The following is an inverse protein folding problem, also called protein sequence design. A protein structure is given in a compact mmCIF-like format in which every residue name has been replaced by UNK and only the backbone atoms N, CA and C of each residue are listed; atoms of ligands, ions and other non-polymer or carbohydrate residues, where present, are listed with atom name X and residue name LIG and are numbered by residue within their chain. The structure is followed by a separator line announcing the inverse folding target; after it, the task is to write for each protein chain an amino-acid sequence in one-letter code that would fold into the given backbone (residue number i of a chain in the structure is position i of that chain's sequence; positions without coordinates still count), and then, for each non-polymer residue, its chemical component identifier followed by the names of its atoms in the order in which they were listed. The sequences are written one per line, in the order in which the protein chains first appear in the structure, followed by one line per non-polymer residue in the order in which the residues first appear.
data_IF_658546632575
#
_entry.id   IF_658546632575
#
_cell.length_a   1.000
_cell.length_b   1.000
_cell.length_c   1.000
_cell.angle_alpha   90.00
_cell.angle_beta   90.00
_cell.angle_gamma   90.00
#
_symmetry.space_group_name_H-M   'P 1'
#
loop_
_entity.id
_entity.type
_entity.pdbx_description
1 polymer ?
#
# COMPACT_ATOMS: atom_id res chain seq x y z
N UNK A 1 25.13 -13.94 34.56
CA UNK A 1 24.65 -13.80 35.70
C UNK A 1 23.08 -12.65 34.71
N UNK A 2 22.10 -13.11 35.09
CA UNK A 2 20.86 -11.97 34.62
C UNK A 2 19.58 -12.89 34.46
N UNK A 3 18.81 -13.25 36.25
CA UNK A 3 17.98 -14.09 36.28
C UNK A 3 16.61 -13.75 36.13
N UNK A 4 15.87 -14.20 34.75
CA UNK A 4 14.58 -14.45 35.75
C UNK A 4 13.65 -15.81 34.50
N UNK A 5 13.30 -16.56 35.36
CA UNK A 5 12.39 -16.99 34.81
C UNK A 5 11.17 -17.50 35.96
N UNK A 6 10.38 -17.42 35.78
CA UNK A 6 9.07 -18.69 36.26
C UNK A 6 7.59 -18.45 35.45
N UNK A 7 7.16 -19.53 35.19
CA UNK A 7 6.21 -19.55 34.18
C UNK A 7 5.08 -20.82 35.23
N UNK A 8 3.95 -20.06 34.93
CA UNK A 8 2.37 -21.10 35.54
C UNK A 8 1.75 -20.68 34.09
N UNK A 9 1.16 -21.89 33.96
CA UNK A 9 0.32 -21.69 32.97
C UNK A 9 0.59 -21.84 31.37
N UNK A 10 1.85 -21.86 31.35
CA UNK A 10 2.60 -22.05 29.87
C UNK A 10 3.16 -23.16 29.40
N UNK A 11 2.78 -24.11 28.24
CA UNK A 11 3.40 -24.82 28.41
C UNK A 11 4.54 -24.89 27.05
N UNK A 12 6.03 -25.59 27.13
CA UNK A 12 6.69 -25.52 26.15
C UNK A 12 7.26 -26.83 25.81
N UNK A 13 6.73 -27.15 24.72
CA UNK A 13 7.08 -28.94 24.64
C UNK A 13 7.87 -28.49 22.61
N UNK A 14 8.75 -29.24 22.62
CA UNK A 14 10.03 -29.18 21.26
C UNK A 14 9.92 -27.96 20.64
N UNK A 15 9.89 -26.42 21.32
CA UNK A 15 10.17 -25.18 20.62
C UNK A 15 8.91 -24.52 20.22
N UNK A 16 7.67 -25.13 20.21
CA UNK A 16 6.15 -24.35 20.68
C UNK A 16 6.20 -24.41 21.95
N UNK A 17 5.23 -22.83 22.13
CA UNK A 17 5.13 -22.20 23.33
C UNK A 17 3.20 -22.07 23.17
N UNK A 18 2.45 -22.85 23.97
CA UNK A 18 0.88 -22.49 24.21
C UNK A 18 0.86 -21.74 25.32
N UNK A 19 -0.54 -21.13 25.65
CA UNK A 19 -1.46 -20.55 26.45
C UNK A 19 -1.49 -19.11 26.96
N UNK A 20 0.16 -18.54 25.91
CA UNK A 20 0.24 -17.21 25.65
C UNK A 20 -0.83 -16.25 25.84
N UNK A 21 -1.13 -15.48 26.51
CA UNK A 21 -1.76 -14.31 26.60
C UNK A 21 -1.47 -12.79 25.87
N UNK A 22 -0.15 -12.91 26.36
CA UNK A 22 0.41 -11.48 25.75
C UNK A 22 1.81 -11.69 25.69
N UNK A 23 2.54 -11.23 25.06
CA UNK A 23 3.77 -11.22 24.76
C UNK A 23 4.48 -9.84 24.98
N UNK A 24 5.53 -9.55 25.71
CA UNK A 24 5.84 -8.45 25.59
C UNK A 24 7.82 -8.62 25.71
N UNK A 25 8.18 -7.72 25.07
CA UNK A 25 9.82 -7.34 24.45
C UNK A 25 10.38 -5.98 24.25
N UNK A 26 11.51 -6.34 25.26
CA UNK A 26 12.23 -5.02 25.50
C UNK A 26 13.12 -4.45 24.10
N UNK A 27 12.95 -5.47 23.25
CA UNK A 27 14.25 -5.32 22.09
C UNK A 27 13.41 -5.75 20.66
N UNK A 28 14.33 -6.14 19.90
CA UNK A 28 13.36 -6.49 18.19
C UNK A 28 12.41 -8.08 18.56
N UNK A 29 11.65 -8.33 17.73
CA UNK A 29 11.76 -9.71 17.75
C UNK A 29 11.64 -9.63 16.06
N UNK A 30 13.36 -10.60 15.62
CA UNK A 30 13.45 -11.66 14.85
C UNK A 30 13.18 -12.98 14.56
N UNK A 31 12.31 -12.67 13.48
CA UNK A 31 11.67 -14.02 13.13
C UNK A 31 12.86 -14.15 11.71
N UNK A 32 13.34 -15.34 12.11
CA UNK A 32 14.45 -15.46 10.56
C UNK A 32 14.41 -16.97 10.17
N UNK A 33 13.00 -17.79 9.96
CA UNK A 33 12.40 -18.56 9.65
C UNK A 33 10.81 -18.49 9.50
N UNK A 34 10.20 -19.21 8.42
CA UNK A 34 8.71 -19.55 8.65
C UNK A 34 8.43 -17.95 8.50
N UNK A 35 6.95 -17.57 8.91
CA UNK A 35 6.30 -16.29 8.66
C UNK A 35 5.30 -15.99 9.94
N UNK A 36 4.98 -14.77 9.63
CA UNK A 36 4.23 -14.60 11.05
C UNK A 36 2.58 -14.81 11.04
N UNK A 37 2.04 -15.28 11.61
CA UNK A 37 0.80 -15.63 11.59
C UNK A 37 -0.34 -15.08 12.41
N UNK A 38 -1.19 -13.82 11.76
CA UNK A 38 -2.71 -13.69 12.50
C UNK A 38 -3.64 -14.04 12.22
N UNK A 39 -4.10 -15.69 12.88
CA UNK A 39 -5.21 -16.33 12.56
C UNK A 39 -6.51 -16.44 13.39
N UNK A 40 -6.57 -15.28 14.08
CA UNK A 40 -7.96 -14.99 15.42
C UNK A 40 -9.02 -14.81 13.86
N UNK A 41 -10.17 -15.53 14.29
CA UNK A 41 -11.57 -15.24 13.62
C UNK A 41 -11.74 -13.53 13.73
N UNK A 42 -12.27 -13.10 12.55
CA UNK A 42 -12.91 -11.65 12.60
C UNK A 42 -11.32 -10.33 12.52
N UNK A 43 -11.52 -8.95 12.62
CA UNK A 43 -11.02 -8.25 12.21
C UNK A 43 -9.45 -8.12 13.07
N UNK A 44 -8.92 -8.62 12.33
CA UNK A 44 -7.33 -8.31 12.76
C UNK A 44 -6.33 -7.52 12.41
N UNK A 45 -6.14 -6.77 13.75
CA UNK A 45 -5.32 -5.15 12.99
C UNK A 45 -3.47 -5.88 13.83
N UNK A 46 -2.74 -5.47 12.84
CA UNK A 46 -1.58 -5.28 13.02
C UNK A 46 -1.41 -3.65 13.26
N UNK A 47 -1.95 -3.64 14.92
CA UNK A 47 -1.95 -2.33 15.24
C UNK A 47 -0.73 -2.32 16.01
N UNK A 48 0.24 -1.57 15.17
CA UNK A 48 1.24 -0.64 15.37
C UNK A 48 1.28 0.40 16.01
N UNK A 49 0.95 0.21 17.74
CA UNK A 49 0.17 0.97 18.27
C UNK A 49 1.33 2.16 18.86
N UNK A 50 2.15 1.69 18.69
CA UNK A 50 3.29 3.25 18.79
C UNK A 50 3.18 4.17 17.38
N UNK A 51 3.52 5.05 17.70
CA UNK A 51 3.66 6.56 16.78
C UNK A 51 4.43 6.15 15.49
N UNK A 52 5.35 5.06 15.53
CA UNK A 52 6.21 4.99 14.01
C UNK A 52 5.61 4.16 12.82
N UNK A 53 5.87 4.82 11.27
CA UNK A 53 5.46 4.17 10.27
C UNK A 53 5.89 2.28 10.41
N UNK A 54 4.24 2.14 9.76
CA UNK A 54 4.59 0.56 9.65
C UNK A 54 5.36 0.18 8.48
N UNK A 55 6.70 -0.02 8.63
CA UNK A 55 7.70 -0.09 7.22
C UNK A 55 7.24 -1.05 7.25
N UNK A 56 6.50 -1.67 6.41
CA UNK A 56 6.95 -2.56 5.45
C UNK A 56 7.77 -2.46 4.26
N UNK A 57 8.76 -2.84 4.96
CA UNK A 57 9.99 -2.72 3.73
C UNK A 57 10.77 -3.97 2.94
N UNK A 58 10.99 -3.64 1.64
CA UNK A 58 11.30 -5.03 1.11
C UNK A 58 12.53 -4.17 0.25
N UNK A 59 13.44 -5.23 0.10
CA UNK A 59 14.58 -4.86 -1.10
C UNK A 59 13.81 -5.52 -2.74
N UNK A 60 12.96 -5.50 -2.48
CA UNK A 60 12.02 -6.44 -3.57
C UNK A 60 10.26 -6.01 -3.84
N UNK A 61 10.42 -5.17 -2.68
CA UNK A 61 8.56 -4.23 -2.93
C UNK A 61 8.01 -4.93 -1.89
N UNK A 62 6.86 -3.75 -1.34
CA UNK A 62 5.90 -3.39 0.05
C UNK A 62 4.65 -3.87 -0.58
N UNK A 63 3.98 -5.14 -0.04
CA UNK A 63 2.70 -5.48 -0.39
C UNK A 63 1.54 -4.91 0.50
N UNK A 64 0.68 -4.08 0.08
CA UNK A 64 0.05 -3.27 1.16
C UNK A 64 -1.42 -3.30 0.57
N UNK A 65 -2.22 -4.38 1.59
CA UNK A 65 -4.04 -4.23 1.65
C UNK A 65 -4.24 -2.91 1.98
N UNK A 66 -4.40 -1.85 2.08
CA UNK A 66 -4.55 -0.83 2.87
C UNK A 66 -4.29 0.69 2.52
N UNK A 67 -2.98 1.34 1.37
CA UNK A 67 -3.87 1.95 0.44
C UNK A 67 -5.26 1.49 0.79
N UNK A 68 -6.06 1.95 0.35
CA UNK A 68 -7.51 1.51 0.30
C UNK A 68 -7.55 1.60 -0.92
N UNK A 69 -6.89 0.57 -1.11
CA UNK A 69 -7.98 -1.11 -1.65
C UNK A 69 -8.79 -0.80 -0.29
N UNK A 70 -9.69 0.24 -0.50
CA UNK A 70 -11.07 -0.05 -0.66
C UNK A 70 -11.58 -0.37 -1.61
N UNK A 71 -11.10 -1.38 -2.08
CA UNK A 71 -12.19 -1.47 -3.60
C UNK A 71 -11.48 -1.28 -4.84
N UNK A 72 -10.16 -0.85 -4.79
CA UNK A 72 -9.63 -1.24 -6.32
C UNK A 72 -9.32 0.21 -6.86
N UNK A 73 -10.26 0.94 -6.60
CA UNK A 73 -9.87 2.39 -5.97
C UNK A 73 -9.16 1.77 -4.66
N UNK A 74 -7.87 1.89 -5.56
CA UNK A 74 -7.19 2.79 -4.12
C UNK A 74 -7.94 4.19 -4.32
N UNK A 75 -8.93 3.62 -3.51
CA UNK A 75 -9.92 4.72 -2.92
C UNK A 75 -9.20 5.74 -2.50
N UNK A 76 -9.75 7.47 -2.31
CA UNK A 76 -8.05 8.22 -2.07
C UNK A 76 -7.25 7.74 -3.00
N UNK A 77 -7.08 7.36 -3.94
CA UNK A 77 -5.96 7.81 -4.88
C UNK A 77 -6.94 8.77 -5.61
N UNK A 78 -5.91 10.16 -5.12
CA UNK A 78 -5.52 11.79 -5.13
C UNK A 78 -4.92 12.23 -6.24
N UNK A 79 -4.13 11.24 -6.26
CA UNK A 79 -3.10 12.08 -7.39
C UNK A 79 -2.17 10.47 -7.95
N UNK A 80 -1.66 10.52 -9.26
CA UNK A 80 -0.90 9.19 -9.71
C UNK A 80 0.61 10.38 -10.07
N UNK A 81 2.07 9.80 -9.51
CA UNK A 81 3.13 10.35 -9.97
C UNK A 81 3.72 9.60 -11.02
N UNK A 82 4.43 9.98 -12.05
CA UNK A 82 5.41 8.55 -12.39
C UNK A 82 6.72 8.99 -12.90
N UNK A 83 7.36 8.18 -12.82
CA UNK A 83 9.20 8.44 -12.77
C UNK A 83 9.55 8.88 -14.69
N UNK A 84 8.50 7.67 -14.94
CA UNK A 84 8.52 7.29 -16.38
C UNK A 84 7.48 7.88 -17.43
N UNK A 85 7.35 7.03 -18.13
CA UNK A 85 6.16 7.64 -19.41
C UNK A 85 4.17 6.98 -18.41
N UNK A 86 3.37 7.78 -18.60
CA UNK A 86 2.01 7.22 -18.32
C UNK A 86 1.54 6.59 -19.33
N UNK A 87 1.80 5.56 -20.03
CA UNK A 87 1.15 5.25 -20.92
C UNK A 87 0.28 4.55 -20.77
N UNK A 88 -1.02 5.16 -21.70
CA UNK A 88 -2.47 4.99 -21.68
C UNK A 88 -2.95 3.92 -23.09
N UNK A 89 -2.34 2.67 -23.31
CA UNK A 89 -1.88 1.82 -24.29
C UNK A 89 -3.67 1.16 -25.03
N UNK A 90 -4.39 1.72 -24.97
CA UNK A 90 -5.98 0.95 -25.43
C UNK A 90 -6.46 1.83 -26.84
N UNK A 91 -6.90 0.97 -27.70
CA UNK A 91 -7.34 1.51 -29.40
C UNK A 91 -7.86 2.36 -29.39
N UNK A 92 -8.60 2.64 -27.89
CA UNK A 92 -9.56 3.88 -28.08
C UNK A 92 -9.27 4.09 -26.48
N UNK A 93 -8.15 4.54 -26.01
CA UNK A 93 -7.97 5.20 -24.54
C UNK A 93 -8.91 6.40 -24.48
N UNK A 94 -9.47 6.80 -23.27
CA UNK A 94 -10.27 8.04 -22.90
C UNK A 94 -9.20 8.39 -21.43
N UNK A 95 -9.17 9.47 -21.41
CA UNK A 95 -9.14 10.52 -20.78
C UNK A 95 -10.50 11.49 -20.02
N UNK A 96 -11.39 10.43 -19.67
CA UNK A 96 -12.64 11.14 -19.01
C UNK A 96 -12.43 12.23 -17.95
N UNK A 97 -12.48 13.51 -18.50
CA UNK A 97 -12.82 14.86 -17.28
C UNK A 97 -14.68 15.01 -17.60
N UNK A 98 -15.45 14.32 -16.34
CA UNK A 98 -16.90 14.82 -15.96
C UNK A 98 -16.52 16.02 -15.67
N UNK A 99 -15.62 16.43 -15.42
CA UNK A 99 -15.69 18.14 -14.12
C UNK A 99 -16.78 19.36 -14.92
N UNK A 100 -17.05 20.23 -14.62
CA UNK A 100 -17.26 21.33 -14.70
C UNK A 100 -15.88 22.00 -15.25
N UNK A 101 -14.73 21.93 -15.17
CA UNK A 101 -13.49 22.91 -16.07
C UNK A 101 -13.29 22.20 -17.05
N UNK A 102 -12.00 22.78 -17.50
CA UNK A 102 -11.41 22.01 -18.48
C UNK A 102 -10.31 20.94 -18.03
N UNK A 103 -10.40 20.14 -18.79
CA UNK A 103 -8.80 19.09 -18.66
C UNK A 103 -8.11 19.82 -19.86
N UNK A 104 -6.55 20.19 -18.61
CA UNK A 104 -5.68 20.77 -18.89
C UNK A 104 -4.76 19.85 -18.83
N UNK A 105 -3.73 19.95 -20.56
CA UNK A 105 -3.23 18.74 -20.85
C UNK A 105 -1.70 20.23 -21.66
N UNK A 106 -0.96 20.11 -20.59
CA UNK A 106 0.35 21.12 -20.91
C UNK A 106 1.69 19.99 -20.90
N UNK A 107 2.86 20.74 -21.60
CA UNK A 107 4.10 20.25 -22.17
C UNK A 107 4.63 21.67 -22.30
N UNK A 108 5.97 21.17 -21.82
CA UNK A 108 6.71 22.75 -21.62
C UNK A 108 7.63 22.49 -22.85
N UNK A 109 7.54 21.49 -23.84
CA UNK A 109 7.66 21.51 -25.63
C UNK A 109 6.39 21.25 -26.11
N UNK A 110 6.58 20.86 -27.36
CA UNK A 110 5.68 20.49 -27.78
C UNK A 110 4.52 19.27 -27.38
N UNK A 111 3.04 19.89 -27.72
CA UNK A 111 2.30 18.86 -27.38
C UNK A 111 1.64 18.29 -28.92
N UNK A 112 2.41 17.03 -29.32
CA UNK A 112 2.13 16.27 -30.23
C UNK A 112 0.81 15.32 -30.43
N UNK A 113 0.28 14.95 -31.27
CA UNK A 113 -0.47 14.94 -30.82
C UNK A 113 -1.31 14.23 -32.59
N UNK A 114 -1.46 13.36 -32.99
CA UNK A 114 -1.79 12.95 -34.48
C UNK A 114 -3.30 12.19 -34.83
N UNK A 115 -3.65 12.60 -35.82
CA UNK A 115 -5.07 12.32 -36.57
C UNK A 115 -6.66 12.66 -35.69
N UNK A 116 -5.85 13.96 -34.90
CA UNK A 116 -6.47 14.88 -34.25
C UNK A 116 -7.73 15.40 -35.01
N UNK A 117 -8.97 15.42 -34.22
CA UNK A 117 -10.36 15.53 -35.12
C UNK A 117 -11.17 16.78 -33.92
N UNK A 118 -11.44 18.10 -33.87
CA UNK A 118 -12.02 18.66 -33.35
C UNK A 118 -13.54 18.78 -33.90
N UNK A 119 -14.48 18.81 -33.22
CA UNK A 119 -16.37 18.44 -33.72
C UNK A 119 -16.58 20.10 -32.66
N UNK A 120 -15.73 20.94 -32.49
CA UNK A 120 -17.03 22.17 -31.47
C UNK A 120 -15.77 23.03 -30.79
N UNK A 121 -16.15 24.23 -30.93
CA UNK A 121 -15.35 25.33 -30.25
C UNK A 121 -14.68 25.97 -31.15
N UNK A 122 -14.14 27.43 -30.65
CA UNK A 122 -13.06 27.93 -31.56
C UNK A 122 -11.68 27.51 -31.23
N UNK A 123 -11.09 27.36 -32.45
CA UNK A 123 -9.67 26.95 -31.91
C UNK A 123 -8.74 28.24 -31.72
N UNK A 124 -8.44 28.92 -30.99
CA UNK A 124 -7.71 30.39 -30.79
C UNK A 124 -6.17 30.12 -30.07
N UNK A 125 -5.32 30.67 -31.00
CA UNK A 125 -4.19 31.21 -30.67
C UNK A 125 -4.07 32.13 -29.02
#
# INVERSE_FOLDING_TARGET
SGGNLVAEGVTIDGGAMSAVTTLSASGDMTNSGGNIVLSKAGAQSITHADGSELSISSGGGVVVDGVTMNNGALSAVSSLSMSDDLTLSKAAAAITHSGATSLTISSGGDLVAEGVTINGGAVSS
#
